data_IF_845600696260
#
_entry.id   IF_845600696260
#
_cell.length_a   1.000
_cell.length_b   1.000
_cell.length_c   1.000
_cell.angle_alpha   90.00
_cell.angle_beta   90.00
_cell.angle_gamma   90.00
#
_symmetry.space_group_name_H-M   'P 1'
#
loop_
_entity.id
_entity.type
_entity.pdbx_description
1 polymer ?
#
# COMPACT_ATOMS: atom_id res chain seq x y z
N UNK A 1 14.76 69.77 17.01
CA UNK A 1 14.27 68.67 16.05
C UNK A 1 14.98 67.35 16.02
N UNK A 2 16.13 66.68 16.42
CA UNK A 2 16.17 65.45 16.32
C UNK A 2 15.99 64.81 16.98
N UNK A 3 14.99 64.75 18.13
CA UNK A 3 14.36 63.58 18.45
C UNK A 3 12.98 62.96 18.18
N UNK A 4 12.09 63.96 17.16
CA UNK A 4 11.06 63.48 16.81
C UNK A 4 11.48 62.51 15.22
N UNK A 5 12.45 63.10 14.88
CA UNK A 5 13.27 62.41 13.34
C UNK A 5 13.36 60.52 14.23
N UNK A 6 13.85 60.41 15.24
CA UNK A 6 14.33 59.16 15.82
C UNK A 6 13.16 57.97 16.35
N UNK A 7 12.21 58.74 16.74
CA UNK A 7 10.60 58.34 16.74
C UNK A 7 9.70 57.79 15.74
N UNK A 8 9.92 58.86 14.50
CA UNK A 8 9.48 58.24 13.15
C UNK A 8 10.29 57.02 12.75
N UNK A 9 11.13 56.97 12.36
CA UNK A 9 11.99 55.65 12.05
C UNK A 9 11.90 54.34 12.59
N UNK A 10 12.01 54.72 14.46
CA UNK A 10 11.86 53.70 15.08
C UNK A 10 10.33 52.82 14.92
N UNK A 11 9.16 53.73 14.49
CA UNK A 11 8.04 53.30 14.79
C UNK A 11 7.83 52.23 13.35
N UNK A 12 8.25 52.78 12.30
CA UNK A 12 7.68 52.52 10.71
C UNK A 12 8.53 51.08 10.81
N UNK A 13 9.52 50.14 11.80
CA UNK A 13 10.13 49.08 11.55
C UNK A 13 8.71 47.69 11.84
N UNK A 14 7.91 48.23 12.91
CA UNK A 14 7.04 47.21 13.63
C UNK A 14 5.69 46.95 12.36
N UNK A 15 5.25 47.48 11.12
CA UNK A 15 4.46 47.28 10.53
C UNK A 15 5.09 45.87 9.13
N UNK A 16 6.23 45.92 9.19
CA UNK A 16 6.82 44.96 8.38
C UNK A 16 7.11 43.46 8.86
N UNK A 17 5.98 43.58 10.03
CA UNK A 17 6.24 41.92 10.78
C UNK A 17 4.72 40.98 10.04
N UNK A 18 4.30 41.31 9.58
CA UNK A 18 2.63 40.88 9.28
C UNK A 18 3.95 39.48 8.25
N UNK A 19 4.17 39.11 8.84
CA UNK A 19 4.52 37.52 7.91
C UNK A 19 3.83 37.43 7.65
N UNK A 20 3.41 36.71 6.21
CA UNK A 20 1.92 35.93 5.30
C UNK A 20 2.43 34.45 6.31
N UNK A 21 1.62 34.07 6.95
CA UNK A 21 2.00 32.70 7.27
C UNK A 21 0.82 32.18 6.55
N UNK A 22 1.55 31.52 5.17
CA UNK A 22 0.72 30.88 3.77
C UNK A 22 1.05 29.36 4.48
N UNK A 23 -0.29 29.33 5.53
CA UNK A 23 -0.37 27.57 6.11
C UNK A 23 -1.68 27.48 4.40
N UNK A 24 -0.67 26.69 3.79
CA UNK A 24 -0.67 25.98 2.35
C UNK A 24 -1.62 25.08 3.46
N UNK A 25 -3.43 24.67 3.16
CA UNK A 25 -4.32 23.52 3.80
C UNK A 25 -3.19 22.95 3.31
N UNK A 26 -2.89 21.67 4.09
CA UNK A 26 -2.19 20.55 3.85
C UNK A 26 -3.35 19.95 3.46
N UNK A 27 -4.69 19.67 2.42
CA UNK A 27 -5.63 18.97 2.66
C UNK A 27 -5.54 17.28 3.34
N UNK A 28 -6.37 17.06 3.75
CA UNK A 28 -6.44 15.79 4.13
C UNK A 28 -6.15 14.62 3.35
N UNK A 29 -6.71 14.76 1.97
CA UNK A 29 -6.73 14.46 1.19
C UNK A 29 -5.09 13.36 0.57
N UNK A 30 -4.18 14.70 0.79
CA UNK A 30 -3.12 14.17 0.46
C UNK A 30 -1.95 13.73 1.53
N UNK A 31 -2.68 14.05 2.83
CA UNK A 31 -2.59 12.87 3.96
C UNK A 31 -2.73 11.43 3.80
N UNK A 32 -3.95 11.23 3.39
CA UNK A 32 -4.39 9.70 3.18
C UNK A 32 -4.25 9.74 1.90
N UNK A 33 -3.95 10.04 1.05
CA UNK A 33 -3.04 9.46 -0.20
C UNK A 33 -1.53 9.37 -0.16
N UNK A 34 -0.64 10.08 0.79
CA UNK A 34 0.52 9.28 0.93
C UNK A 34 0.48 8.02 1.87
N UNK A 35 -0.21 8.11 3.27
CA UNK A 35 -0.78 7.16 3.72
C UNK A 35 -1.12 6.22 3.35
N UNK A 36 -2.04 5.83 1.93
CA UNK A 36 -2.06 4.53 1.12
C UNK A 36 -1.15 4.52 0.27
N UNK A 37 0.07 5.50 -0.17
CA UNK A 37 1.84 4.82 -0.39
C UNK A 37 2.22 4.45 0.21
N UNK A 38 2.26 4.53 1.34
CA UNK A 38 3.42 3.83 2.04
C UNK A 38 2.78 2.87 2.62
N UNK A 39 1.40 2.48 2.74
CA UNK A 39 0.95 1.16 2.86
C UNK A 39 0.72 0.13 1.93
N UNK A 40 0.44 0.62 0.62
CA UNK A 40 0.75 -0.51 -0.36
C UNK A 40 2.39 -0.43 -0.60
N UNK A 41 3.04 0.08 -0.27
CA UNK A 41 4.63 -0.20 -0.31
C UNK A 41 5.07 -1.07 0.51
N UNK A 42 4.63 -0.74 1.92
CA UNK A 42 4.24 -2.23 2.54
C UNK A 42 4.30 -3.42 2.64
N UNK A 43 2.78 -3.42 1.69
CA UNK A 43 2.35 -4.41 1.15
C UNK A 43 2.86 -5.30 0.02
N UNK A 44 3.90 -4.87 -0.58
CA UNK A 44 4.11 -5.36 -1.43
C UNK A 44 5.96 -5.86 -1.16
N UNK A 45 6.19 -5.17 -0.19
CA UNK A 45 7.22 -5.54 0.33
C UNK A 45 6.92 -6.60 1.59
N UNK A 46 6.45 -6.21 2.28
CA UNK A 46 5.52 -7.99 2.57
C UNK A 46 5.71 -9.25 2.05
N UNK A 47 4.78 -8.89 0.74
CA UNK A 47 5.02 -10.20 -0.31
C UNK A 47 6.35 -10.54 -0.87
N UNK A 48 7.08 -9.47 -0.78
CA UNK A 48 8.45 -9.76 -1.10
C UNK A 48 9.33 -10.88 -0.43
N UNK A 49 8.59 -10.68 1.36
CA UNK A 49 9.69 -11.27 2.20
C UNK A 49 9.04 -12.65 2.29
N UNK A 50 7.79 -13.30 1.68
CA UNK A 50 7.87 -14.52 1.82
C UNK A 50 8.73 -15.73 0.79
N UNK A 51 8.90 -16.52 1.54
CA UNK A 51 10.47 -17.21 1.30
C UNK A 51 10.12 -17.92 0.37
N UNK A 52 8.59 -18.55 -0.11
CA UNK A 52 8.45 -18.87 -1.42
C UNK A 52 8.73 -17.89 -2.66
N UNK A 53 8.41 -17.02 -2.64
CA UNK A 53 8.71 -15.60 -3.33
C UNK A 53 9.76 -15.50 -3.90
N UNK A 54 10.60 -15.36 -2.82
CA UNK A 54 12.31 -15.06 -3.01
C UNK A 54 12.79 -16.28 -3.66
N UNK A 55 12.19 -17.69 -3.01
CA UNK A 55 12.69 -18.85 -3.70
C UNK A 55 12.49 -18.57 -5.30
N UNK A 56 11.36 -18.14 -5.80
CA UNK A 56 11.16 -18.10 -7.43
C UNK A 56 11.89 -17.08 -8.23
N UNK A 57 11.69 -15.64 -7.32
CA UNK A 57 12.47 -14.85 -7.75
C UNK A 57 14.42 -15.20 -7.96
N UNK A 58 14.83 -16.28 -7.01
CA UNK A 58 16.02 -16.29 -7.04
C UNK A 58 16.25 -17.57 -8.21
N UNK A 59 15.31 -18.28 -8.27
CA UNK A 59 14.94 -19.33 -9.47
C UNK A 59 14.84 -18.38 -10.81
N UNK A 60 14.27 -17.50 -11.27
CA UNK A 60 14.26 -16.64 -12.42
C UNK A 60 15.63 -15.62 -12.42
N UNK A 61 16.86 -15.65 -11.75
CA UNK A 61 17.95 -15.52 -11.56
C UNK A 61 17.83 -13.82 -10.94
N UNK A 62 16.76 -13.64 -10.06
CA UNK A 62 16.59 -12.24 -9.26
C UNK A 62 17.05 -11.99 -8.23
N UNK A 63 18.16 -11.80 -7.43
CA UNK A 63 18.30 -11.93 -6.13
C UNK A 63 17.00 -10.68 -5.47
N UNK A 64 16.62 -11.40 -4.24
CA UNK A 64 15.52 -10.79 -3.83
C UNK A 64 16.19 -9.34 -3.33
N UNK A 65 17.76 -8.79 -3.03
CA UNK A 65 18.23 -7.18 -2.72
C UNK A 65 18.14 -6.50 -3.96
N UNK A 66 18.06 -7.43 -4.96
CA UNK A 66 17.80 -6.65 -6.36
C UNK A 66 15.95 -5.99 -6.40
N UNK A 67 15.31 -7.01 -6.41
CA UNK A 67 13.92 -6.86 -6.46
C UNK A 67 13.31 -5.74 -5.32
N UNK A 68 13.96 -5.85 -4.06
CA UNK A 68 13.39 -4.33 -2.97
C UNK A 68 13.97 -3.45 -3.61
N UNK A 69 15.26 -2.95 -4.53
CA UNK A 69 15.45 -2.01 -4.76
C UNK A 69 14.85 -1.38 -6.04
N UNK A 70 14.31 -2.66 -6.81
CA UNK A 70 13.20 -1.84 -7.94
C UNK A 70 12.15 -1.29 -7.50
N UNK A 71 11.46 -2.39 -6.18
CA UNK A 71 10.03 -1.95 -5.79
C UNK A 71 10.15 -0.17 -5.14
N UNK A 72 11.77 -0.40 -4.49
CA UNK A 72 11.92 1.47 -3.58
C UNK A 72 12.20 2.21 -4.52
N UNK A 73 12.36 1.89 -6.11
CA UNK A 73 13.01 3.00 -6.88
C UNK A 73 11.20 2.85 -7.96
N UNK A 74 10.17 2.12 -7.92
CA UNK A 74 8.84 2.65 -8.75
C UNK A 74 8.20 3.83 -7.77
N UNK A 75 7.81 4.47 -8.79
CA UNK A 75 6.43 5.18 -9.01
C UNK A 75 5.32 4.94 -7.97
N UNK A 76 4.52 5.99 -7.49
CA UNK A 76 3.25 5.33 -6.66
C UNK A 76 2.11 4.66 -7.85
N UNK A 77 2.32 5.44 -9.40
CA UNK A 77 1.38 4.86 -10.46
C UNK A 77 1.66 2.91 -10.61
N UNK A 78 2.52 2.91 -11.06
CA UNK A 78 3.84 1.63 -11.15
C UNK A 78 3.64 0.71 -9.92
N UNK A 79 3.64 0.95 -8.58
CA UNK A 79 2.95 -0.21 -7.34
C UNK A 79 1.24 0.17 -7.18
N UNK A 80 0.56 0.82 -7.56
CA UNK A 80 -0.81 0.46 -7.67
C UNK A 80 -1.04 -0.64 -9.19
N UNK A 81 -0.62 -0.45 -10.31
CA UNK A 81 -0.23 -1.36 -11.14
C UNK A 81 -0.53 -2.74 -10.92
N UNK A 82 1.32 -2.69 -10.59
CA UNK A 82 1.69 -4.12 -9.41
C UNK A 82 0.85 -4.42 -8.61
N UNK A 83 0.65 -3.94 -7.65
CA UNK A 83 -0.50 -4.66 -6.61
C UNK A 83 -1.92 -5.16 -7.33
N UNK A 84 -2.26 -4.20 -8.49
CA UNK A 84 -3.56 -4.75 -8.78
C UNK A 84 -3.30 -6.11 -9.89
N UNK A 85 -2.30 -6.36 -10.19
CA UNK A 85 -1.79 -7.45 -10.85
C UNK A 85 -1.46 -8.24 -9.98
N UNK A 86 -1.22 -7.99 -8.57
CA UNK A 86 -1.12 -9.37 -7.52
C UNK A 86 -2.47 -9.61 -6.90
N UNK A 87 -3.49 -8.96 -6.82
CA UNK A 87 -5.01 -9.14 -6.59
C UNK A 87 -5.62 -10.03 -7.49
N UNK A 88 -5.35 -9.48 -9.26
CA UNK A 88 -5.59 -10.68 -10.11
C UNK A 88 -4.91 -11.98 -10.06
N UNK A 89 -3.42 -12.10 -10.07
CA UNK A 89 -3.05 -13.24 -9.85
C UNK A 89 -3.56 -14.20 -8.66
N UNK A 90 -4.49 -15.47 -8.96
CA UNK A 90 -5.04 -16.12 -7.93
C UNK A 90 -3.56 -16.12 -6.58
N UNK A 91 -4.31 -15.88 -5.32
CA UNK A 91 -3.14 -15.90 -4.37
C UNK A 91 -2.76 -16.98 -4.14
N UNK A 92 -1.77 -17.55 -4.75
CA UNK A 92 -1.37 -19.29 -5.09
C UNK A 92 0.04 -19.29 -4.60
N UNK A 93 -0.41 -19.48 -3.09
CA UNK A 93 0.46 -20.02 -2.39
C UNK A 93 -0.16 -20.90 -1.86
N UNK A 94 0.48 -21.88 -0.79
CA UNK A 94 -0.56 -23.08 -0.06
C UNK A 94 -1.63 -22.74 0.73
N UNK A 95 -2.09 -21.44 1.35
CA UNK A 95 -3.30 -21.16 1.72
C UNK A 95 -4.35 -20.90 0.44
N UNK A 96 -3.84 -20.25 -0.84
CA UNK A 96 -4.72 -20.27 -1.50
C UNK A 96 -5.37 -21.69 -1.92
N UNK A 97 -4.15 -22.55 -2.14
CA UNK A 97 -4.56 -23.98 -2.58
C UNK A 97 -5.28 -24.22 -1.78
N UNK A 98 -5.02 -24.77 -0.46
CA UNK A 98 -5.90 -25.05 0.23
C UNK A 98 -7.51 -24.79 0.13
N UNK A 99 -8.02 -23.55 0.24
CA UNK A 99 -8.89 -22.67 0.01
C UNK A 99 -9.40 -23.26 -1.12
N UNK A 100 -9.25 -23.17 -2.38
CA UNK A 100 -9.46 -23.97 -3.55
C UNK A 100 -10.13 -24.81 -3.49
N UNK A 101 -9.47 -26.03 -3.08
CA UNK A 101 -9.39 -27.67 -2.50
C UNK A 101 -10.40 -27.50 -1.80
N UNK A 102 -10.55 -26.83 -0.71
CA UNK A 102 -11.96 -26.66 0.27
C UNK A 102 -13.24 -26.15 -0.64
N UNK A 103 -12.91 -25.65 -1.68
CA UNK A 103 -14.45 -25.10 -2.22
C UNK A 103 -14.71 -25.98 -3.04
N UNK A 104 -13.93 -26.42 -4.15
CA UNK A 104 -13.85 -27.76 -4.60
C UNK A 104 -14.52 -28.79 -4.11
N UNK A 105 -14.03 -29.21 -3.38
CA UNK A 105 -14.73 -30.35 -1.90
C UNK A 105 -16.27 -29.87 -2.00
N UNK A 106 -16.35 -28.74 -1.26
CA UNK A 106 -17.63 -27.98 -0.85
C UNK A 106 -19.21 -28.11 -1.90
N UNK A 107 -18.56 -27.64 -3.09
CA UNK A 107 -19.46 -28.15 -4.87
C UNK A 107 -19.54 -29.51 -4.79
N UNK A 108 -18.08 -30.51 -4.98
CA UNK A 108 -18.84 -31.86 -5.03
C UNK A 108 -19.84 -32.21 -3.66
N UNK A 109 -20.16 -32.14 -2.69
CA UNK A 109 -20.48 -32.47 -1.60
C UNK A 109 -21.64 -31.56 -1.71
N UNK A 110 -22.25 -30.41 -2.15
CA UNK A 110 -23.64 -30.28 -2.47
C UNK A 110 -23.67 -30.84 -3.87
N UNK A 111 -23.60 -30.80 -4.37
CA UNK A 111 -24.13 -32.31 -5.55
C UNK A 111 -23.96 -33.68 -5.47
N UNK A 112 -23.96 -34.08 -3.85
CA UNK A 112 -23.78 -35.26 -3.59
C UNK A 112 -23.04 -36.49 -3.72
N UNK A 113 -22.08 -35.79 -4.28
CA UNK A 113 -20.85 -36.87 -4.83
C UNK A 113 -19.46 -37.08 -4.10
N UNK A 114 -19.50 -36.23 -2.78
CA UNK A 114 -18.80 -36.70 -1.95
C UNK A 114 -19.52 -36.25 -0.80
N UNK A 115 -19.18 -36.52 0.87
CA UNK A 115 -19.55 -36.54 1.83
C UNK A 115 -18.42 -36.31 3.13
N UNK A 116 -18.20 -35.25 2.69
CA UNK A 116 -17.18 -34.54 3.37
C UNK A 116 -17.13 -33.29 4.14
N UNK A 117 -18.25 -32.46 4.30
CA UNK A 117 -18.53 -31.89 5.39
C UNK A 117 -20.23 -32.03 5.53
N UNK A 118 -19.90 -32.87 7.13
CA UNK A 118 -20.98 -33.13 7.31
C UNK A 118 -22.71 -31.86 7.74
N UNK A 119 -22.32 -30.83 7.78
CA UNK A 119 -22.96 -29.77 7.73
C UNK A 119 -23.57 -29.68 6.38
N UNK A 120 -23.23 -29.87 5.07
CA UNK A 120 -23.79 -29.70 4.26
C UNK A 120 -24.83 -30.81 3.81
N UNK A 121 -25.99 -30.33 3.37
CA UNK A 121 -26.75 -31.21 3.16
C UNK A 121 -27.04 -31.06 1.14
N UNK A 122 -26.58 -32.30 0.60
CA UNK A 122 -26.98 -32.57 -0.73
C UNK A 122 -28.21 -32.05 -0.96
N UNK A 123 -28.39 -31.17 -2.48
CA UNK A 123 -29.61 -31.10 -3.12
C UNK A 123 -30.13 -31.89 -3.82
N UNK A 124 -29.70 -33.17 -3.79
CA UNK A 124 -30.30 -34.03 -4.89
C UNK A 124 -31.36 -34.91 -3.59
#
# INVERSE_FOLDING_TARGET
MSKFLKAVITGSVLIFSLGQASAAPYSSDQVIASQQHQYNKQQVLSFLDNAEVQNKLVTLGVSPEQAEQRIANMTNEELDALNSQMNEMPAGGIVGTIVTVLVVVAVLDLMGITDVYPFIRPIS
#
